data_IF_115355428254
#
_entry.id   IF_115355428254
#
_cell.length_a   1.000
_cell.length_b   1.000
_cell.length_c   1.000
_cell.angle_alpha   90.00
_cell.angle_beta   90.00
_cell.angle_gamma   90.00
#
_symmetry.space_group_name_H-M   'P 1'
#
loop_
_entity.id
_entity.type
_entity.pdbx_description
1 polymer ?
#
# COMPACT_ATOMS: atom_id res chain seq x y z
N UNK A 1 -2.54 -1.38 37.65
CA UNK A 1 -2.85 -2.67 36.92
C UNK A 1 -2.36 -1.79 35.37
N UNK A 2 -2.86 -0.63 34.51
CA UNK A 2 -2.57 -0.10 33.40
C UNK A 2 -0.83 -0.24 32.94
N UNK A 3 -0.39 0.52 34.08
CA UNK A 3 1.10 0.25 34.20
C UNK A 3 2.02 -1.03 33.88
N UNK A 4 1.48 -1.96 34.64
CA UNK A 4 2.13 -3.17 35.05
C UNK A 4 1.58 -4.30 33.45
N UNK A 5 0.39 -3.73 32.87
CA UNK A 5 -0.14 -4.34 31.27
C UNK A 5 0.48 -4.00 30.26
N UNK A 6 1.37 -2.54 30.80
CA UNK A 6 2.10 -2.17 29.67
C UNK A 6 3.14 -2.48 29.42
N UNK A 7 3.83 -2.14 30.59
CA UNK A 7 4.84 -3.05 30.59
C UNK A 7 5.60 -3.80 30.07
N UNK A 8 4.48 -5.32 30.30
CA UNK A 8 4.25 -6.48 30.25
C UNK A 8 4.34 -6.42 28.91
N UNK A 9 3.21 -6.09 28.20
CA UNK A 9 3.00 -6.40 26.99
C UNK A 9 4.36 -5.63 26.05
N UNK A 10 4.56 -4.37 26.27
CA UNK A 10 5.67 -3.78 25.80
C UNK A 10 7.08 -4.81 25.83
N UNK A 11 7.13 -5.26 27.19
CA UNK A 11 8.44 -6.59 26.93
C UNK A 11 8.07 -7.43 26.12
N UNK A 12 7.04 -7.93 26.02
CA UNK A 12 6.65 -8.97 24.94
C UNK A 12 6.75 -8.45 23.47
N UNK A 13 5.99 -7.38 23.56
CA UNK A 13 6.47 -6.54 22.23
C UNK A 13 7.95 -6.86 21.51
N UNK A 14 8.60 -6.14 22.65
CA UNK A 14 10.07 -6.15 22.45
C UNK A 14 11.22 -7.22 22.07
N UNK A 15 10.53 -8.43 22.52
CA UNK A 15 11.25 -9.67 22.64
C UNK A 15 11.39 -10.06 21.18
N UNK A 16 9.86 -10.19 20.70
CA UNK A 16 9.93 -10.96 19.30
C UNK A 16 9.92 -9.44 18.34
N UNK A 17 11.02 -8.98 18.41
CA UNK A 17 11.67 -8.13 17.79
C UNK A 17 12.38 -8.48 16.98
N UNK A 18 12.95 -9.17 15.91
CA UNK A 18 14.02 -9.64 14.97
C UNK A 18 14.23 -8.22 14.23
N UNK A 19 15.35 -8.57 14.20
CA UNK A 19 16.55 -7.31 13.55
C UNK A 19 17.25 -8.08 12.77
N UNK A 20 17.76 -7.18 11.27
CA UNK A 20 18.53 -7.68 10.45
C UNK A 20 19.68 -6.86 10.25
N UNK A 21 21.07 -7.12 10.18
CA UNK A 21 22.34 -7.12 10.12
C UNK A 21 22.33 -6.38 8.47
N UNK A 22 23.20 -5.34 8.18
CA UNK A 22 23.07 -4.39 6.80
C UNK A 22 23.46 -5.87 5.70
N UNK A 23 24.54 -7.10 5.74
CA UNK A 23 25.30 -7.66 5.28
C UNK A 23 23.79 -8.86 4.83
N UNK A 24 22.67 -8.90 6.13
CA UNK A 24 21.63 -9.84 5.52
C UNK A 24 20.44 -9.62 4.38
N UNK A 25 20.36 -8.24 4.68
CA UNK A 25 19.55 -7.31 3.86
C UNK A 25 19.43 -6.63 3.05
N UNK A 26 20.66 -6.26 2.66
CA UNK A 26 21.38 -5.15 1.38
C UNK A 26 21.50 -5.95 -0.07
N UNK A 27 22.39 -7.12 -0.11
CA UNK A 27 22.09 -7.76 -1.28
C UNK A 27 20.94 -7.82 -1.91
N UNK A 28 19.67 -7.95 -0.96
CA UNK A 28 18.56 -8.62 -1.71
C UNK A 28 18.28 -6.86 -2.16
N UNK A 29 18.04 -6.03 -1.03
CA UNK A 29 17.86 -4.65 -1.50
C UNK A 29 18.02 -4.47 -3.00
N UNK A 30 19.38 -4.55 -2.50
CA UNK A 30 20.42 -4.03 -3.97
C UNK A 30 19.56 -4.93 -5.58
N UNK A 31 19.49 -6.01 -5.34
CA UNK A 31 19.03 -6.72 -6.38
C UNK A 31 17.68 -6.26 -6.85
N UNK A 32 16.58 -6.18 -5.90
CA UNK A 32 15.25 -5.70 -6.08
C UNK A 32 15.64 -3.99 -6.37
N UNK A 33 16.71 -3.37 -6.35
CA UNK A 33 16.31 -1.51 -6.42
C UNK A 33 16.56 -2.00 -8.21
N UNK A 34 17.58 -2.84 -8.25
CA UNK A 34 18.45 -2.76 -9.82
C UNK A 34 17.25 -3.90 -10.81
N UNK A 35 15.98 -4.21 -10.33
CA UNK A 35 15.70 -5.23 -11.13
C UNK A 35 14.31 -4.14 -11.87
N UNK A 36 14.48 -4.15 -13.13
CA UNK A 36 14.12 -3.18 -14.01
C UNK A 36 12.59 -3.91 -14.04
N UNK A 37 12.18 -5.37 -14.14
CA UNK A 37 11.35 -6.08 -14.54
C UNK A 37 9.75 -5.70 -13.54
N UNK A 38 10.30 -4.95 -12.17
CA UNK A 38 9.38 -4.57 -11.33
C UNK A 38 9.34 -3.53 -11.28
N UNK A 39 7.75 -2.61 -11.60
CA UNK A 39 7.77 -1.28 -11.97
C UNK A 39 7.83 -0.49 -10.34
N UNK A 40 8.30 0.46 -10.10
CA UNK A 40 8.07 1.17 -8.87
C UNK A 40 6.70 1.67 -8.28
N UNK A 41 6.72 1.12 -7.22
CA UNK A 41 5.21 1.12 -6.32
C UNK A 41 5.18 2.49 -5.87
N UNK A 42 6.93 3.13 -5.04
CA UNK A 42 6.64 4.65 -5.42
C UNK A 42 8.13 4.94 -5.39
N UNK A 43 8.41 6.63 -5.57
CA UNK A 43 9.30 6.94 -5.53
C UNK A 43 10.42 6.60 -4.36
N UNK A 44 9.29 6.99 -3.24
CA UNK A 44 9.90 7.13 -2.06
C UNK A 44 8.86 6.08 -1.16
N UNK A 45 9.63 5.05 -0.48
CA UNK A 45 8.54 4.54 1.12
C UNK A 45 9.42 4.79 2.06
N UNK A 46 8.24 5.18 3.07
CA UNK A 46 8.48 5.56 4.26
C UNK A 46 8.16 4.64 5.32
N UNK A 47 8.68 3.78 5.97
CA UNK A 47 8.41 3.03 7.06
C UNK A 47 8.32 3.37 8.64
N UNK A 48 7.75 3.45 8.87
CA UNK A 48 7.37 3.82 10.59
C UNK A 48 7.88 3.15 11.71
N UNK A 49 9.31 2.89 11.85
CA UNK A 49 9.27 1.99 13.13
C UNK A 49 9.67 2.69 14.41
N UNK A 50 9.37 1.59 15.57
CA UNK A 50 9.84 2.02 16.83
C UNK A 50 11.42 1.55 17.38
N UNK A 51 12.01 1.37 16.22
CA UNK A 51 13.39 0.86 16.92
C UNK A 51 13.97 2.23 16.86
N UNK A 52 15.07 1.98 17.96
CA UNK A 52 16.27 3.34 18.19
C UNK A 52 17.61 2.98 17.67
N UNK A 53 18.15 1.93 17.38
CA UNK A 53 19.33 1.36 16.81
C UNK A 53 19.47 1.87 15.51
N UNK A 54 20.62 2.66 15.09
CA UNK A 54 20.60 3.06 13.64
C UNK A 54 21.14 2.45 12.16
N UNK A 55 22.02 1.21 13.49
CA UNK A 55 22.93 -0.03 12.31
C UNK A 55 21.96 -1.32 12.26
N UNK A 56 20.95 -1.35 12.27
CA UNK A 56 19.97 -2.43 11.57
C UNK A 56 18.61 -1.77 11.26
N UNK A 57 18.15 -2.98 10.85
CA UNK A 57 16.69 -3.24 9.96
C UNK A 57 15.61 -3.69 10.81
N UNK A 58 14.62 -3.32 11.32
CA UNK A 58 13.66 -4.30 11.62
C UNK A 58 12.58 -5.12 10.39
N UNK A 59 12.95 -6.39 11.00
CA UNK A 59 12.47 -7.79 9.97
C UNK A 59 11.46 -7.22 9.32
N UNK A 60 10.25 -6.81 10.26
CA UNK A 60 8.89 -6.35 9.65
C UNK A 60 8.78 -5.44 8.35
N UNK A 61 9.96 -4.48 8.27
CA UNK A 61 10.39 -3.61 6.94
C UNK A 61 10.71 -4.61 5.68
N UNK A 62 11.80 -5.71 6.42
CA UNK A 62 12.34 -6.48 5.32
C UNK A 62 10.98 -7.63 4.63
N UNK A 63 10.04 -7.75 5.36
CA UNK A 63 9.04 -8.48 4.57
C UNK A 63 7.89 -7.79 4.26
N UNK A 64 7.57 -6.81 4.94
CA UNK A 64 6.46 -5.82 3.76
C UNK A 64 7.22 -5.45 2.39
N UNK A 65 8.56 -5.16 2.31
CA UNK A 65 9.19 -4.74 1.04
C UNK A 65 8.74 -5.84 0.14
N UNK A 66 8.96 -7.68 0.63
CA UNK A 66 8.68 -8.57 -0.19
C UNK A 66 7.52 -9.37 0.04
N UNK A 67 6.99 -8.86 0.69
CA UNK A 67 5.12 -9.54 0.85
C UNK A 67 4.53 -9.47 -0.07
N UNK A 68 3.72 -10.67 -0.46
CA UNK A 68 3.06 -10.59 -1.86
C UNK A 68 3.33 -10.12 -3.52
N UNK A 69 3.90 -8.97 -3.41
CA UNK A 69 4.45 -8.23 -4.53
C UNK A 69 5.41 -7.46 -3.81
N UNK A 70 6.83 -7.50 -4.60
CA UNK A 70 7.88 -6.40 -4.07
C UNK A 70 7.65 -5.35 -4.10
N UNK A 71 7.68 -4.29 -3.37
CA UNK A 71 7.75 -3.09 -3.54
C UNK A 71 8.72 -2.04 -3.55
N UNK A 72 9.24 -2.35 -5.25
CA UNK A 72 10.42 -1.83 -5.41
C UNK A 72 10.15 -0.13 -5.55
N UNK A 73 10.88 0.74 -4.63
CA UNK A 73 11.17 1.96 -4.76
C UNK A 73 12.48 2.77 -5.25
N UNK A 74 12.73 3.66 -5.18
CA UNK A 74 13.83 4.66 -6.03
C UNK A 74 14.43 5.12 -4.27
N UNK A 75 14.03 5.30 -3.64
CA UNK A 75 14.76 5.15 -2.02
C UNK A 75 13.58 4.52 -1.43
N UNK A 76 14.23 3.72 -0.30
CA UNK A 76 13.21 3.44 1.15
C UNK A 76 13.52 3.97 2.33
N UNK A 77 12.79 4.13 3.11
CA UNK A 77 13.17 5.02 4.42
C UNK A 77 12.88 4.45 5.76
N UNK A 78 13.37 3.96 6.11
CA UNK A 78 12.99 3.79 8.13
C UNK A 78 13.56 5.08 8.78
N UNK A 79 12.55 5.12 9.40
CA UNK A 79 12.16 6.52 9.84
C UNK A 79 11.71 6.13 11.37
N UNK A 80 12.32 6.80 12.42
CA UNK A 80 11.92 6.68 14.57
C UNK A 80 11.56 7.90 14.86
N UNK A 81 11.14 8.23 15.30
CA UNK A 81 10.80 9.51 15.98
C UNK A 81 10.98 8.83 17.31
N UNK A 82 11.71 9.86 17.87
CA UNK A 82 12.20 9.73 19.93
C UNK A 82 12.01 11.62 20.32
N UNK A 83 10.93 11.24 21.21
CA UNK A 83 10.79 12.22 22.08
C UNK A 83 11.81 12.80 23.01
N UNK A 84 12.61 13.81 22.83
CA UNK A 84 13.44 14.24 24.04
C UNK A 84 13.29 14.78 25.28
N UNK A 85 13.76 14.52 26.35
CA UNK A 85 13.28 15.48 27.58
C UNK A 85 13.42 17.12 27.22
N UNK A 86 14.03 17.98 26.59
CA UNK A 86 14.11 18.88 26.51
C UNK A 86 13.26 19.43 25.66
N UNK A 87 12.78 20.75 25.80
CA UNK A 87 11.38 21.06 25.40
C UNK A 87 11.42 21.04 23.77
N UNK A 88 12.08 21.85 23.18
CA UNK A 88 12.42 22.43 21.39
C UNK A 88 13.26 22.00 20.38
N UNK A 89 13.93 20.70 21.17
CA UNK A 89 14.76 19.53 20.47
C UNK A 89 14.33 19.60 19.28
N UNK A 90 15.41 19.75 18.10
CA UNK A 90 14.35 19.43 16.65
C UNK A 90 16.30 19.08 16.23
N UNK A 91 16.61 17.59 16.30
CA UNK A 91 17.60 17.09 15.79
C UNK A 91 17.36 15.95 14.83
N UNK A 92 18.09 15.36 14.02
CA UNK A 92 18.16 14.20 12.81
C UNK A 92 19.27 13.90 12.78
N UNK A 93 19.52 12.75 12.92
CA UNK A 93 20.30 11.75 12.54
C UNK A 93 20.27 10.69 11.28
N UNK A 94 20.51 10.57 10.07
CA UNK A 94 21.06 9.58 9.03
C UNK A 94 22.00 8.86 9.05
N UNK A 95 21.66 7.52 8.46
CA UNK A 95 22.25 6.31 8.24
C UNK A 95 22.08 5.36 7.07
N UNK A 96 23.15 5.58 5.68
CA UNK A 96 22.66 4.80 4.77
C UNK A 96 23.27 3.70 4.41
N UNK A 97 23.91 3.40 5.48
CA UNK A 97 24.33 1.97 5.06
C UNK A 97 25.73 1.82 3.85
N UNK A 98 25.78 2.88 3.32
CA UNK A 98 27.04 2.90 2.25
C UNK A 98 26.45 2.18 1.29
N UNK A 99 24.81 3.03 1.06
CA UNK A 99 23.98 3.18 -0.81
C UNK A 99 23.27 4.30 -0.85
N UNK A 100 22.53 4.46 -1.56
CA UNK A 100 21.93 5.74 -2.23
C UNK A 100 20.14 5.93 -2.12
N UNK A 101 20.14 4.41 -1.88
CA UNK A 101 18.52 3.98 -1.86
C UNK A 101 18.33 3.53 -0.64
N UNK A 102 18.51 2.85 0.78
CA UNK A 102 18.20 2.71 1.53
C UNK A 102 18.94 4.13 2.54
N UNK A 103 18.01 4.66 3.75
CA UNK A 103 17.86 5.46 4.53
C UNK A 103 17.39 4.70 5.67
N UNK A 104 18.14 4.81 6.86
CA UNK A 104 17.54 4.94 8.24
C UNK A 104 17.67 6.34 9.05
N UNK A 105 16.25 7.34 9.07
CA UNK A 105 16.48 7.91 9.93
C UNK A 105 15.79 8.28 11.42
N UNK A 106 16.15 9.09 11.87
CA UNK A 106 16.16 8.94 13.31
C UNK A 106 15.79 10.34 13.49
N UNK A 107 14.69 10.81 14.50
CA UNK A 107 14.16 12.29 14.47
C UNK A 107 14.31 12.43 15.93
N UNK A 108 14.80 13.44 16.95
CA UNK A 108 14.46 13.31 18.06
C UNK A 108 13.82 14.88 18.38
N UNK A 109 12.90 14.70 18.89
CA UNK A 109 11.59 16.07 18.52
C UNK A 109 11.38 16.59 20.61
N UNK A 110 11.77 17.48 20.79
CA UNK A 110 11.35 18.05 22.10
C UNK A 110 9.53 17.71 22.21
N UNK A 111 9.31 17.51 23.97
CA UNK A 111 8.31 17.34 24.14
C UNK A 111 6.95 18.73 23.67
N UNK A 112 7.29 19.72 23.58
CA UNK A 112 6.79 20.91 23.15
C UNK A 112 6.92 20.95 21.50
N UNK A 113 6.74 19.91 20.71
CA UNK A 113 7.25 19.84 19.05
C UNK A 113 5.75 18.99 18.87
N UNK A 114 5.79 19.24 18.51
CA UNK A 114 4.51 18.65 17.13
C UNK A 114 5.31 17.79 16.39
N UNK A 115 5.05 16.61 16.30
CA UNK A 115 5.30 15.40 15.63
C UNK A 115 4.96 15.00 14.12
N UNK A 116 4.66 16.13 13.39
CA UNK A 116 4.63 16.39 12.41
C UNK A 116 5.47 15.19 11.22
N UNK A 117 5.63 14.56 10.79
CA UNK A 117 6.69 13.53 9.96
C UNK A 117 6.81 14.20 8.58
N UNK A 118 5.77 14.43 8.20
CA UNK A 118 6.13 14.67 6.37
C UNK A 118 6.75 15.86 6.35
N UNK A 119 6.71 17.24 6.87
CA UNK A 119 7.68 18.33 7.83
C UNK A 119 8.58 18.06 7.85
N UNK A 120 9.33 17.50 8.51
CA UNK A 120 10.51 17.27 8.72
C UNK A 120 11.13 15.97 7.64
N UNK A 121 10.66 15.47 7.36
CA UNK A 121 10.90 14.36 6.07
C UNK A 121 11.48 14.91 5.11
N UNK A 122 10.31 15.63 4.32
CA UNK A 122 10.51 16.84 3.12
C UNK A 122 12.44 17.58 3.66
N UNK A 123 12.13 18.37 4.72
CA UNK A 123 13.33 19.13 5.15
C UNK A 123 14.73 17.63 4.89
N UNK A 124 14.70 16.84 5.53
CA UNK A 124 16.08 15.95 5.46
C UNK A 124 15.95 15.40 4.18
N UNK A 125 14.97 15.23 3.22
CA UNK A 125 14.92 14.72 2.19
C UNK A 125 15.97 15.79 0.99
N UNK A 126 15.56 17.19 1.35
CA UNK A 126 16.17 18.44 0.43
C UNK A 126 17.80 18.19 1.05
N UNK A 127 17.78 18.39 2.07
CA UNK A 127 19.61 18.60 3.01
C UNK A 127 20.43 17.34 2.40
N UNK A 128 19.54 15.95 2.15
CA UNK A 128 20.20 14.38 1.60
C UNK A 128 20.71 14.92 -0.11
N UNK A 129 19.55 15.62 -0.61
CA UNK A 129 19.63 15.82 -1.97
C UNK A 129 20.40 17.08 -2.45
N UNK A 130 20.94 17.66 -1.63
CA UNK A 130 21.53 19.43 -1.56
C UNK A 130 23.13 18.50 -1.31
N UNK A 131 23.33 17.84 -0.58
CA UNK A 131 24.87 17.14 -0.06
C UNK A 131 24.89 15.99 -1.09
N UNK A 132 24.16 15.41 -1.96
CA UNK A 132 24.23 14.62 -3.03
C UNK A 132 24.13 13.12 -2.76
N UNK A 133 23.34 12.97 -1.18
CA UNK A 133 23.31 11.55 -1.06
C UNK A 133 22.08 10.80 -0.80
N UNK A 134 21.06 11.27 -1.64
CA UNK A 134 20.06 11.11 -2.27
C UNK A 134 19.95 11.14 -3.73
N UNK A 135 19.94 10.53 -4.82
CA UNK A 135 20.12 10.59 -6.01
C UNK A 135 18.46 12.06 -6.25
N UNK A 136 19.03 12.60 -7.11
CA UNK A 136 17.72 13.56 -8.13
C UNK A 136 16.61 13.03 -8.79
N UNK A 137 15.82 13.49 -7.69
CA UNK A 137 13.85 12.19 -8.25
C UNK A 137 13.38 13.37 -9.37
N UNK A 138 13.61 13.46 -10.04
CA UNK A 138 13.41 14.34 -11.88
C UNK A 138 11.85 13.39 -11.85
N UNK A 139 11.15 13.93 -12.02
CA UNK A 139 9.67 13.53 -12.87
C UNK A 139 9.01 14.24 -13.89
N UNK A 140 8.78 13.47 -14.93
CA UNK A 140 8.54 13.91 -16.08
C UNK A 140 7.40 14.63 -16.10
N UNK A 141 6.03 14.69 -15.44
CA UNK A 141 4.82 15.19 -15.32
C UNK A 141 5.37 16.45 -14.16
N UNK A 142 4.49 17.84 -14.46
CA UNK A 142 4.41 18.48 -13.15
C UNK A 142 3.43 18.01 -11.77
N UNK A 143 4.39 18.30 -10.91
CA UNK A 143 3.16 18.18 -9.96
C UNK A 143 2.98 19.56 -9.03
N UNK A 144 1.51 18.86 -8.24
CA UNK A 144 0.77 19.67 -8.12
C UNK A 144 1.17 19.78 -6.38
N UNK A 145 1.81 18.91 -5.72
CA UNK A 145 2.43 19.16 -4.50
C UNK A 145 3.92 20.60 -5.21
N UNK A 146 3.91 21.27 -3.55
CA UNK A 146 4.68 22.13 -3.63
C UNK A 146 6.29 21.70 -4.06
N UNK A 147 6.69 20.59 -4.12
CA UNK A 147 8.11 20.06 -3.70
C UNK A 147 8.42 19.23 -5.39
N UNK A 148 8.74 20.14 -6.10
CA UNK A 148 9.17 19.35 -7.30
C UNK A 148 10.22 18.15 -7.83
N UNK A 149 11.37 18.19 -6.77
CA UNK A 149 12.76 17.73 -6.46
C UNK A 149 12.14 16.36 -5.83
N UNK A 150 11.58 16.24 -5.22
CA UNK A 150 11.28 15.35 -3.99
C UNK A 150 10.12 14.24 -4.79
N UNK A 151 10.59 12.72 -5.21
CA UNK A 151 9.42 12.20 -5.70
C UNK A 151 8.12 11.56 -4.90
N UNK A 152 7.18 11.23 -5.17
CA UNK A 152 6.09 11.05 -4.56
C UNK A 152 6.24 10.33 -3.65
N UNK A 153 5.61 10.12 -2.09
CA UNK A 153 6.14 9.71 -0.74
C UNK A 153 4.76 8.87 -0.54
N UNK A 154 4.91 7.79 -0.31
CA UNK A 154 3.62 6.38 0.36
C UNK A 154 4.37 6.07 1.51
N UNK A 155 3.99 6.41 2.48
CA UNK A 155 4.06 6.03 3.98
C UNK A 155 3.25 4.62 4.25
N UNK A 156 4.43 3.94 5.12
CA UNK A 156 3.44 2.41 5.16
C UNK A 156 3.86 2.23 6.89
N UNK A 157 2.54 1.92 7.52
CA UNK A 157 2.79 1.75 8.65
C UNK A 157 2.42 0.43 9.38
N UNK A 158 3.46 -0.46 9.45
CA UNK A 158 3.49 -1.63 10.09
C UNK A 158 2.96 -2.13 11.32
N UNK A 159 1.53 -2.61 11.69
CA UNK A 159 1.00 -3.05 12.72
C UNK A 159 1.49 -4.46 12.85
N UNK A 160 2.14 -4.89 13.74
CA UNK A 160 2.64 -5.99 14.70
C UNK A 160 0.83 -6.42 15.09
N UNK A 161 0.69 -7.55 14.97
CA UNK A 161 -0.54 -8.83 15.14
C UNK A 161 0.40 -9.82 15.54
N UNK A 162 -0.61 -10.58 16.79
CA UNK A 162 -0.24 -11.88 17.03
C UNK A 162 -1.09 -12.83 16.03
N UNK A 163 0.01 -13.87 15.86
CA UNK A 163 -0.75 -15.03 14.60
C UNK A 163 -1.82 -15.68 15.72
N UNK A 164 -2.72 -16.22 15.45
CA UNK A 164 -3.52 -16.99 16.59
C UNK A 164 -3.23 -18.05 16.75
N UNK A 165 -2.44 -18.54 16.18
CA UNK A 165 -1.41 -19.81 16.61
C UNK A 165 -0.20 -19.70 17.94
N UNK A 166 -0.14 -18.69 17.89
CA UNK A 166 0.64 -18.10 18.90
C UNK A 166 0.87 -18.71 20.12
N UNK A 167 2.30 -19.58 20.62
CA UNK A 167 2.41 -19.68 21.96
C UNK A 167 2.73 -18.98 22.70
N UNK A 168 1.62 -18.04 23.11
CA UNK A 168 1.81 -17.11 24.58
C UNK A 168 0.60 -17.37 25.72
N UNK A 169 1.39 -17.46 26.92
CA UNK A 169 1.09 -17.56 28.15
C UNK A 169 -0.26 -17.00 28.06
N UNK A 170 -1.48 -16.98 28.90
CA UNK A 170 -2.55 -16.83 28.98
C UNK A 170 -2.83 -15.32 29.44
N UNK A 171 -1.73 -14.81 30.67
CA UNK A 171 -1.49 -13.71 31.18
C UNK A 171 -0.91 -12.84 29.94
N UNK A 172 -0.27 -13.59 28.92
CA UNK A 172 0.45 -12.08 28.36
C UNK A 172 0.00 -12.24 26.81
N UNK A 173 -1.35 -13.12 26.59
CA UNK A 173 -2.24 -12.71 25.77
C UNK A 173 -3.41 -11.62 26.19
N UNK A 174 -3.79 -11.53 27.82
CA UNK A 174 -4.78 -10.70 27.88
C UNK A 174 -4.14 -9.55 28.25
N UNK A 175 -2.81 -9.36 28.74
CA UNK A 175 -2.17 -7.72 28.73
C UNK A 175 -2.07 -7.16 27.02
N UNK A 176 -1.71 -8.21 26.08
CA UNK A 176 -1.69 -7.78 25.01
C UNK A 176 -2.80 -7.16 24.10
N UNK A 177 -3.97 -7.93 24.48
CA UNK A 177 -5.61 -7.42 23.92
C UNK A 177 -5.80 -6.22 24.77
N UNK A 178 -5.56 -6.13 26.16
CA UNK A 178 -5.75 -4.98 27.02
C UNK A 178 -5.06 -4.30 26.45
N UNK A 179 -3.47 -4.09 26.31
CA UNK A 179 -2.92 -2.65 25.71
C UNK A 179 -3.12 -2.34 24.40
N UNK A 180 -3.73 -3.09 23.60
CA UNK A 180 -4.26 -2.49 21.89
C UNK A 180 -5.78 -2.33 22.38
N UNK A 181 -6.28 -2.54 23.16
CA UNK A 181 -7.53 -1.95 23.38
C UNK A 181 -7.36 -0.67 23.80
N UNK A 182 -6.60 -0.18 24.76
CA UNK A 182 -6.08 1.05 24.91
C UNK A 182 -5.39 1.90 23.91
N UNK A 183 -4.54 1.49 23.22
CA UNK A 183 -4.34 2.03 22.14
C UNK A 183 -4.94 2.39 20.83
N UNK A 184 -6.30 1.70 20.56
CA UNK A 184 -7.71 2.16 19.85
C UNK A 184 -7.96 3.55 20.68
N UNK A 185 -8.15 3.27 22.01
CA UNK A 185 -8.96 4.20 22.68
C UNK A 185 -8.64 5.42 22.95
N UNK A 186 -6.59 5.51 22.72
CA UNK A 186 -5.81 6.93 22.75
C UNK A 186 -5.38 7.46 21.36
N UNK A 187 -6.41 6.92 20.31
CA UNK A 187 -6.09 7.26 18.78
C UNK A 187 -5.18 6.60 17.70
N UNK A 188 -5.27 6.36 16.93
CA UNK A 188 -4.49 5.82 15.69
C UNK A 188 -3.04 6.72 15.82
N UNK A 189 -1.84 5.98 15.37
CA UNK A 189 -0.88 6.52 14.93
C UNK A 189 -0.39 7.86 13.95
N UNK A 190 -1.22 6.47 12.97
CA UNK A 190 -1.66 7.58 11.94
C UNK A 190 -2.00 9.57 12.06
N UNK A 191 -2.90 9.35 13.20
CA UNK A 191 -3.18 10.54 13.62
C UNK A 191 -2.09 11.50 14.89
N UNK A 192 -1.53 11.03 15.10
CA UNK A 192 -0.84 11.76 15.86
C UNK A 192 0.68 11.75 15.40
N UNK A 193 1.08 11.00 14.10
CA UNK A 193 2.26 11.62 13.49
C UNK A 193 1.78 12.46 11.99
N UNK A 194 0.30 13.29 11.76
CA UNK A 194 0.17 14.07 11.00
C UNK A 194 -0.35 13.26 9.71
N UNK A 195 0.34 11.88 9.71
CA UNK A 195 0.01 11.20 7.92
C UNK A 195 -1.56 11.00 7.32
N UNK A 196 -2.64 10.97 7.98
CA UNK A 196 -4.13 11.01 7.92
C UNK A 196 -3.85 11.83 6.56
N UNK A 197 -3.58 12.90 5.92
CA UNK A 197 -3.60 13.73 4.58
C UNK A 197 -3.30 12.55 3.58
N UNK A 198 -2.04 12.43 3.54
CA UNK A 198 -0.98 11.38 2.97
C UNK A 198 -1.46 10.18 2.50
N UNK A 199 -2.71 9.41 2.95
CA UNK A 199 -3.30 8.09 2.52
C UNK A 199 -2.29 6.77 3.15
N UNK A 200 -2.03 6.76 3.95
CA UNK A 200 -0.83 5.88 4.40
C UNK A 200 -1.02 4.49 4.30
N UNK A 201 -0.76 3.31 3.72
CA UNK A 201 -1.06 2.22 3.93
C UNK A 201 -0.60 1.19 5.15
N UNK A 202 -1.69 0.52 5.49
CA UNK A 202 -1.71 0.12 6.99
C UNK A 202 -1.09 -1.63 6.77
N UNK A 203 -0.06 -1.77 6.87
CA UNK A 203 0.34 -3.64 6.40
C UNK A 203 0.21 -4.07 7.94
N UNK A 204 -0.78 -5.25 8.55
CA UNK A 204 -0.29 -6.32 8.94
C UNK A 204 0.66 -7.16 9.57
N UNK A 205 1.70 -6.65 10.06
CA UNK A 205 2.63 -8.00 9.70
C UNK A 205 2.74 -9.02 10.99
N UNK A 206 2.65 -10.63 10.66
CA UNK A 206 2.66 -11.36 11.71
C UNK A 206 3.68 -11.20 12.81
N UNK A 207 3.90 -11.07 14.33
CA UNK A 207 5.13 -11.29 15.24
C UNK A 207 5.13 -12.80 14.72
N UNK A 208 6.96 -13.09 15.18
CA UNK A 208 7.39 -14.25 14.58
C UNK A 208 7.32 -14.84 16.21
N UNK A 209 6.26 -15.32 16.21
CA UNK A 209 6.29 -16.34 17.36
C UNK A 209 6.26 -17.82 17.43
N UNK A 210 7.07 -18.71 17.99
CA UNK A 210 7.37 -20.27 17.92
C UNK A 210 5.45 -20.65 17.43
N UNK A 211 4.96 -20.69 16.95
CA UNK A 211 3.16 -21.27 16.14
C UNK A 211 3.32 -22.74 16.54
N UNK A 212 2.36 -23.04 17.21
CA UNK A 212 1.97 -24.79 17.12
C UNK A 212 1.60 -24.77 15.95
N UNK A 213 2.58 -25.92 15.12
CA UNK A 213 1.84 -26.58 13.50
C UNK A 213 0.52 -26.85 13.81
N UNK A 214 -0.53 -26.47 12.89
CA UNK A 214 -1.54 -27.22 12.69
C UNK A 214 -1.73 -28.62 12.12
N UNK A 215 -2.81 -29.34 12.55
CA UNK A 215 -2.91 -30.83 12.51
C UNK A 215 -2.85 -30.81 10.99
N UNK A 216 -2.39 -31.59 10.46
CA UNK A 216 -2.58 -32.14 9.16
C UNK A 216 -4.24 -32.42 8.23
N UNK A 217 -4.24 -32.06 7.44
CA UNK A 217 -5.67 -31.94 6.97
C UNK A 217 -5.48 -33.35 5.98
N UNK A 218 -6.42 -33.97 6.50
CA UNK A 218 -6.87 -35.23 5.59
C UNK A 218 -7.48 -35.02 3.93
N UNK A 219 -6.96 -34.92 3.17
CA UNK A 219 -7.62 -34.97 1.89
C UNK A 219 -8.92 -36.18 1.47
N UNK A 220 -10.32 -35.44 1.47
CA UNK A 220 -11.29 -36.54 1.45
C UNK A 220 -11.29 -35.92 -0.59
N UNK A 221 -11.47 -37.59 -0.79
CA UNK A 221 -12.07 -37.54 -2.23
C UNK A 221 -13.13 -36.68 -2.46
N UNK A 222 -13.75 -35.87 -2.96
CA UNK A 222 -14.96 -34.96 -3.85
C UNK A 222 -15.63 -36.09 -4.78
N UNK A 223 -17.25 -37.11 -4.13
CA UNK A 223 -17.76 -37.91 -4.18
C UNK A 223 -18.81 -37.62 -5.55
N UNK A 224 -17.91 -37.26 -7.19
CA UNK A 224 -18.82 -36.97 -8.81
C UNK A 224 -19.16 -38.19 -9.21
N UNK A 225 -20.34 -38.54 -7.85
CA UNK A 225 -21.23 -39.41 -8.87
C UNK A 225 -22.66 -39.32 -7.91
N UNK A 226 -23.42 -37.99 -7.34
CA UNK A 226 -24.74 -37.57 -7.28
C UNK A 226 -25.26 -36.67 -7.45
N UNK A 227 -24.80 -36.26 -9.05
CA UNK A 227 -25.38 -35.38 -9.75
C UNK A 227 -25.97 -35.50 -11.24
N UNK A 228 -26.64 -36.80 -11.69
CA UNK A 228 -26.41 -36.83 -12.66
C UNK A 228 -28.03 -38.22 -12.74
N UNK A 229 -28.60 -38.38 -11.49
CA UNK A 229 -29.47 -39.99 -11.30
C UNK A 229 -30.95 -39.19 -11.44
N UNK A 230 -31.05 -37.91 -11.33
CA UNK A 230 -32.47 -37.57 -10.84
C UNK A 230 -32.88 -37.17 -12.39
N UNK A 231 -32.63 -36.98 -13.67
CA UNK A 231 -32.81 -36.55 -14.67
C UNK A 231 -33.72 -37.73 -16.08
N UNK A 232 -33.84 -38.88 -15.39
CA UNK A 232 -34.32 -40.53 -15.73
C UNK A 232 -35.41 -40.85 -15.07
N UNK A 233 -36.64 -40.00 -14.98
CA UNK A 233 -38.18 -40.08 -14.69
C UNK A 233 -38.29 -40.42 -16.04
N UNK A 234 -39.26 -41.43 -16.02
CA UNK A 234 -40.45 -42.33 -17.08
C UNK A 234 -40.00 -42.44 -18.84
N UNK A 235 -40.63 -43.59 -18.53
CA UNK A 235 -39.84 -44.54 -20.12
C UNK A 235 -40.68 -45.81 -19.75
N UNK A 236 -42.27 -46.25 -20.09
CA UNK A 236 -42.83 -46.83 -20.21
C UNK A 236 -42.27 -48.28 -21.14
N UNK A 237 -42.13 -49.02 -20.83
CA UNK A 237 -41.59 -50.86 -21.54
C UNK A 237 -42.55 -50.68 -22.70
N UNK A 238 -42.43 -51.11 -24.13
CA UNK A 238 -42.94 -52.04 -24.36
C UNK A 238 -42.24 -51.57 -26.10
N UNK A 239 -42.00 -53.20 -26.98
CA UNK A 239 -41.32 -53.51 -27.24
C UNK A 239 -41.77 -52.88 -28.77
N UNK A 240 -41.08 -52.40 -30.02
CA UNK A 240 -40.90 -52.82 -31.18
C UNK A 240 -39.16 -53.26 -31.94
N UNK A 241 -39.53 -54.22 -32.42
CA UNK A 241 -37.89 -54.60 -33.36
C UNK A 241 -37.63 -53.86 -34.45
N UNK A 242 -36.59 -54.35 -35.12
CA UNK A 242 -36.17 -54.66 -36.74
C UNK A 242 -36.48 -53.05 -37.41
N UNK A 243 -35.10 -52.66 -37.57
CA UNK A 243 -34.27 -52.80 -39.06
C UNK A 243 -33.01 -52.05 -38.81
N UNK A 244 -32.04 -52.69 -39.07
CA UNK A 244 -30.88 -51.96 -39.59
C UNK A 244 -31.15 -50.70 -41.03
N UNK A 245 -30.84 -49.36 -41.50
CA UNK A 245 -29.89 -49.41 -42.49
C UNK A 245 -29.35 -47.64 -42.13
N UNK A 246 -27.53 -47.80 -42.35
CA UNK A 246 -27.13 -46.68 -42.61
C UNK A 246 -27.67 -45.21 -42.67
N UNK A 247 -26.74 -44.71 -42.20
CA UNK A 247 -26.08 -43.29 -43.05
C UNK A 247 -25.30 -42.88 -41.87
N UNK A 248 -24.25 -42.96 -43.10
CA UNK A 248 -23.03 -41.60 -43.13
C UNK A 248 -22.67 -40.81 -41.80
N UNK A 249 -21.15 -41.10 -41.89
CA UNK A 249 -19.85 -40.13 -41.43
C UNK A 249 -19.77 -38.92 -41.94
N UNK A 250 -20.39 -37.42 -41.64
CA UNK A 250 -19.84 -36.41 -42.36
C UNK A 250 -18.93 -35.94 -41.32
N UNK A 251 -17.98 -35.16 -41.76
CA UNK A 251 -16.82 -34.49 -40.72
C UNK A 251 -16.97 -33.61 -40.52
N UNK A 252 -16.18 -32.44 -39.85
CA UNK A 252 -16.14 -31.15 -39.82
C UNK A 252 -15.54 -30.02 -40.90
N UNK A 253 -16.52 -29.51 -41.64
CA UNK A 253 -15.49 -28.60 -42.28
C UNK A 253 -16.89 -27.64 -42.92
N UNK A 254 -17.82 -27.68 -42.56
CA UNK A 254 -18.76 -27.33 -43.33
C UNK A 254 -20.04 -25.98 -42.51
N UNK A 255 -19.49 -25.48 -41.76
CA UNK A 255 -20.23 -24.61 -40.81
C UNK A 255 -19.74 -22.91 -40.90
N UNK A 256 -18.83 -22.79 -41.93
CA UNK A 256 -17.77 -21.83 -41.43
C UNK A 256 -18.27 -20.70 -42.21
N UNK A 257 -19.15 -20.70 -43.56
CA UNK A 257 -20.23 -19.94 -44.94
C UNK A 257 -21.17 -19.79 -44.49
N UNK A 258 -22.24 -19.12 -43.48
CA UNK A 258 -23.42 -18.80 -43.80
C UNK A 258 -23.46 -16.93 -42.28
N UNK A 259 -23.01 -16.65 -42.72
CA UNK A 259 -24.01 -14.70 -41.90
C UNK A 259 -22.71 -13.52 -43.18
N UNK A 260 -23.24 -13.66 -43.84
CA UNK A 260 -22.78 -12.04 -44.43
C UNK A 260 -23.92 -12.06 -45.10
N UNK A 261 -24.56 -10.54 -45.10
CA UNK A 261 -26.13 -10.22 -46.16
C UNK A 261 -27.07 -10.40 -45.34
N UNK A 262 -27.97 -9.96 -45.04
CA UNK A 262 -28.49 -8.18 -45.15
C UNK A 262 -29.66 -7.87 -44.54
N UNK A 263 -29.43 -6.60 -44.29
CA UNK A 263 -30.58 -5.34 -44.19
C UNK A 263 -32.41 -6.06 -44.00
N UNK A 264 -32.86 -5.44 -43.05
CA UNK A 264 -34.02 -4.25 -43.23
C UNK A 264 -35.60 -3.70 -43.17
N UNK A 265 -35.50 -3.69 -42.19
CA UNK A 265 -36.99 -2.77 -41.48
C UNK A 265 -38.59 -3.54 -41.23
N UNK A 266 -38.98 -3.47 -40.94
CA UNK A 266 -39.58 -2.06 -40.09
C UNK A 266 -41.02 -2.16 -39.13
N UNK A 267 -41.08 -1.48 -38.26
CA UNK A 267 -42.04 -1.46 -37.58
C UNK A 267 -43.27 -1.37 -36.28
N UNK A 268 -43.36 -1.38 -35.24
CA UNK A 268 -44.01 0.14 -34.73
C UNK A 268 -44.18 0.29 -32.89
N UNK A 269 -44.25 1.68 -33.06
CA UNK A 269 -44.81 1.79 -31.89
C UNK A 269 -44.81 1.62 -30.65
N UNK A 270 -44.30 2.96 -29.17
CA UNK A 270 -44.52 4.34 -29.18
C UNK A 270 -43.96 5.40 -28.18
N UNK A 271 -44.06 6.27 -28.38
CA UNK A 271 -43.34 7.56 -27.84
C UNK A 271 -43.55 8.39 -26.48
N UNK A 272 -43.00 8.41 -25.89
CA UNK A 272 -43.06 9.83 -25.41
C UNK A 272 -41.69 10.27 -24.62
N UNK A 273 -40.55 11.53 -24.77
CA UNK A 273 -40.72 12.60 -25.45
C UNK A 273 -41.58 13.11 -24.07
N UNK A 274 -40.84 14.75 -23.20
CA UNK A 274 -39.97 15.44 -24.20
C UNK A 274 -39.46 16.14 -22.75
N UNK A 275 -38.33 16.97 -23.52
CA UNK A 275 -37.64 18.28 -23.11
C UNK A 275 -37.37 18.78 -21.43
N UNK A 276 -36.66 20.22 -21.14
CA UNK A 276 -36.19 20.39 -22.38
C UNK A 276 -34.47 21.02 -21.49
N UNK A 277 -33.82 21.72 -22.95
CA UNK A 277 -32.71 22.78 -22.61
C UNK A 277 -32.80 24.05 -21.79
N UNK A 278 -31.59 24.06 -21.45
CA UNK A 278 -31.33 26.08 -21.37
C UNK A 278 -29.51 26.20 -21.63
N UNK A 279 -28.98 26.49 -22.59
CA UNK A 279 -28.49 27.70 -22.75
C UNK A 279 -28.16 28.59 -21.89
N UNK A 280 -27.15 29.43 -21.54
CA UNK A 280 -27.46 30.73 -21.17
C UNK A 280 -25.68 31.40 -21.61
N UNK A 281 -25.75 31.78 -22.53
CA UNK A 281 -24.58 33.08 -23.26
C UNK A 281 -23.99 34.14 -21.93
N UNK A 282 -23.02 34.43 -21.83
CA UNK A 282 -22.07 35.29 -21.43
C UNK A 282 -22.28 36.41 -20.62
N UNK A 283 -21.39 36.88 -19.88
CA UNK A 283 -21.17 38.00 -19.50
C UNK A 283 -19.64 38.67 -19.31
N UNK A 284 -18.70 38.74 -19.75
CA UNK A 284 -17.37 39.17 -19.92
C UNK A 284 -17.33 40.64 -19.39
N UNK A 285 -16.84 40.92 -17.77
CA UNK A 285 -16.59 42.43 -16.98
C UNK A 285 -15.75 42.32 -16.35
N UNK A 286 -14.43 42.68 -16.89
CA UNK A 286 -13.44 43.80 -15.75
C UNK A 286 -13.14 43.57 -14.33
N UNK A 287 -12.15 43.60 -14.39
CA UNK A 287 -10.95 44.31 -12.99
C UNK A 287 -9.43 43.45 -13.59
N UNK A 288 -8.75 44.03 -14.32
CA UNK A 288 -7.38 43.68 -13.91
C UNK A 288 -6.54 45.35 -13.47
N UNK A 289 -6.46 45.14 -12.13
CA UNK A 289 -5.46 46.29 -11.25
C UNK A 289 -3.94 46.19 -12.01
N UNK A 290 -3.41 47.07 -12.27
CA UNK A 290 -1.76 47.32 -12.57
C UNK A 290 -1.50 49.09 -11.99
N UNK A 291 -1.61 49.30 -10.98
CA UNK A 291 -0.43 49.49 -9.95
C UNK A 291 0.54 50.30 -11.16
N UNK A 292 0.68 51.69 -10.58
CA UNK A 292 1.67 52.59 -11.30
C UNK A 292 2.86 52.14 -10.66
N UNK A 293 4.27 52.10 -11.70
CA UNK A 293 5.41 52.47 -11.22
C UNK A 293 5.95 53.48 -11.92
N UNK A 294 5.98 54.61 -11.00
CA UNK A 294 7.06 55.64 -10.93
C UNK A 294 8.52 55.22 -11.43
N UNK A 295 9.06 55.82 -12.08
CA UNK A 295 10.53 55.74 -12.10
C UNK A 295 10.96 57.05 -12.23
N UNK A 296 11.69 58.32 -11.48
CA UNK A 296 11.77 59.66 -11.52
C UNK A 296 12.93 58.94 -11.38
N UNK A 297 14.32 59.27 -12.33
CA UNK A 297 15.67 60.24 -12.31
C UNK A 297 16.62 59.42 -13.74
N UNK A 298 17.14 60.53 -14.19
CA UNK A 298 18.19 60.86 -14.81
C UNK A 298 18.63 62.24 -14.64
N UNK A 299 20.13 62.24 -14.03
CA UNK A 299 20.64 63.11 -13.38
C UNK A 299 21.19 63.81 -14.28
N UNK A 300 21.33 65.05 -14.59
CA UNK A 300 22.20 65.76 -15.58
C UNK A 300 22.90 66.84 -14.43
N UNK A 301 24.63 66.23 -14.27
CA UNK A 301 25.58 67.01 -14.05
C UNK A 301 26.90 66.20 -13.99
#
# INVERSE_FOLDING_TARGET
>A
IVMLTWKDGTKIERSQRLHMKPKDFLPVLDKLHRDFRIPYFADNIVYLTSDKEMKRLDTGIFFSIFADHPKRARAWWAVSVETDDAPFTREYCVENFGTDYLFRVKIKLGFKVSPSIPAYLHQIMHDLSHTGELPQQQSVYPKVDADPDIGPIRYVLLHKALMPESNISLRGALSLKMKYAIRHIAGTPVKWFGLAPYNPVVEVQPLFVSTRRPPRLKREEVASSRAVQSLQGSGIVSDVASDAEQTTIMNARDIVNANVSSDGKSEKSEKSANKETKESKISNTGKIARIDTGQIKAVKK
#
